data_IF_822386791726
#
_entry.id   IF_822386791726
#
_cell.length_a   1.000
_cell.length_b   1.000
_cell.length_c   1.000
_cell.angle_alpha   90.00
_cell.angle_beta   90.00
_cell.angle_gamma   90.00
#
_symmetry.space_group_name_H-M   'P 1'
#
loop_
_entity.id
_entity.type
_entity.pdbx_description
1 polymer ?
#
# COMPACT_ATOMS: atom_id res chain seq x y z
N UNK A 1 23.17 4.10 -0.19
CA UNK A 1 21.50 3.97 -0.21
C UNK A 1 20.98 2.03 -0.11
N UNK A 2 19.98 1.95 0.80
CA UNK A 2 19.71 0.88 1.02
C UNK A 2 19.43 0.00 0.38
N UNK A 3 18.90 0.19 -0.93
CA UNK A 3 18.24 -0.95 -1.92
C UNK A 3 17.35 -1.28 -1.89
N UNK A 4 16.29 -0.71 -1.02
CA UNK A 4 14.89 -0.59 -0.69
C UNK A 4 14.21 -0.52 -2.04
N UNK A 5 13.42 -1.17 -2.53
CA UNK A 5 12.36 -0.62 -3.52
C UNK A 5 11.46 0.22 -3.11
N UNK A 6 10.99 1.60 -4.06
CA UNK A 6 10.16 2.30 -3.64
C UNK A 6 8.99 2.48 -4.82
N UNK A 7 7.96 3.35 -4.86
CA UNK A 7 7.45 3.87 -5.66
C UNK A 7 6.60 5.37 -5.23
N UNK A 8 6.28 6.00 -6.10
CA UNK A 8 5.93 7.21 -5.93
C UNK A 8 4.57 7.07 -6.29
N UNK A 9 3.94 6.98 -5.79
CA UNK A 9 2.31 7.42 -5.30
C UNK A 9 2.16 8.80 -6.49
N UNK A 10 1.25 8.71 -7.38
CA UNK A 10 0.54 9.75 -8.19
C UNK A 10 0.10 10.44 -7.41
N UNK A 11 -0.85 10.04 -6.11
CA UNK A 11 -1.78 11.42 -5.40
C UNK A 11 -1.22 10.54 -3.92
N UNK A 12 -1.91 9.67 -3.77
CA UNK A 12 -2.08 9.23 -1.95
C UNK A 12 -1.38 8.09 -2.08
N UNK A 13 -0.58 8.17 -0.42
CA UNK A 13 0.00 6.64 -0.81
C UNK A 13 -0.59 5.44 -0.37
N UNK A 14 -1.40 5.62 0.69
CA UNK A 14 -2.34 4.73 0.87
C UNK A 14 -2.84 3.99 0.20
N UNK A 15 -4.05 4.68 -1.02
CA UNK A 15 -4.49 4.26 -2.02
C UNK A 15 -3.30 3.83 -3.25
N UNK A 16 -1.99 4.15 -3.31
CA UNK A 16 -1.03 3.20 -4.21
C UNK A 16 -0.66 1.86 -3.45
N UNK A 17 -0.71 2.35 -2.08
CA UNK A 17 0.17 0.60 -1.39
C UNK A 17 -1.49 -0.16 -1.19
N UNK A 18 -3.03 -0.32 -1.32
CA UNK A 18 -3.52 -0.67 -1.64
C UNK A 18 -3.91 -1.51 -2.83
N UNK A 19 -3.38 -0.35 -4.30
CA UNK A 19 -3.80 -1.27 -5.30
C UNK A 19 -2.47 -2.06 -5.97
N UNK A 20 -1.39 -2.12 -4.63
CA UNK A 20 -0.44 -2.77 -4.72
C UNK A 20 -0.97 -4.70 -4.25
N UNK A 21 -1.65 -3.68 -3.41
CA UNK A 21 -2.33 -5.49 -2.77
C UNK A 21 -3.46 -6.17 -3.49
N UNK A 22 -4.34 -5.30 -3.94
CA UNK A 22 -5.22 -5.82 -5.05
C UNK A 22 -4.53 -6.06 -5.85
N UNK A 23 -3.64 -5.54 -6.81
CA UNK A 23 -2.66 -6.21 -7.99
C UNK A 23 -1.81 -7.66 -7.07
N UNK A 24 -2.05 -8.57 -6.30
CA UNK A 24 -1.61 -9.28 -5.54
C UNK A 24 0.47 -9.02 -5.51
N UNK A 25 0.49 -8.06 -5.76
CA UNK A 25 2.09 -7.50 -5.48
C UNK A 25 2.73 -7.97 -4.18
N UNK A 26 1.87 -7.42 -3.16
CA UNK A 26 2.41 -7.09 -2.03
C UNK A 26 1.29 -8.01 -1.14
N UNK A 27 1.54 -8.63 0.12
CA UNK A 27 0.48 -9.45 1.48
C UNK A 27 -0.23 -8.24 1.41
N UNK A 28 0.47 -7.30 2.21
CA UNK A 28 -0.50 -6.60 2.57
C UNK A 28 -0.07 -5.04 2.47
N UNK A 29 -1.09 -3.87 3.76
CA UNK A 29 -0.19 -2.58 3.88
C UNK A 29 0.12 -2.08 5.57
N UNK A 30 1.15 -1.89 5.64
CA UNK A 30 1.24 -1.37 6.46
C UNK A 30 1.68 0.23 7.02
N UNK A 31 0.44 0.46 7.90
CA UNK A 31 0.34 1.84 8.09
C UNK A 31 -0.66 2.07 9.60
N UNK A 32 -0.38 3.07 10.19
CA UNK A 32 -1.13 3.25 11.37
C UNK A 32 -2.88 3.41 11.34
N UNK A 33 -2.91 4.26 10.28
CA UNK A 33 -4.08 4.98 9.48
C UNK A 33 -4.98 3.68 9.09
N UNK A 34 -6.26 3.42 9.14
CA UNK A 34 -7.29 2.57 8.20
C UNK A 34 -7.95 3.07 7.20
N UNK A 35 -7.19 4.06 6.49
CA UNK A 35 -8.04 4.64 5.13
C UNK A 35 -7.26 3.24 3.70
N UNK A 36 -6.26 2.60 4.08
CA UNK A 36 -6.20 1.34 3.36
C UNK A 36 -6.99 0.73 3.14
N UNK A 37 -8.08 0.40 4.06
CA UNK A 37 -8.84 -0.78 3.87
C UNK A 37 -9.86 0.14 3.40
N UNK A 38 -10.56 1.23 3.31
CA UNK A 38 -11.29 1.99 2.46
C UNK A 38 -11.19 1.97 1.08
N UNK A 39 -10.02 2.04 0.81
CA UNK A 39 -8.94 2.03 -0.64
C UNK A 39 -8.84 0.62 -0.99
N UNK A 40 -9.27 -0.55 -0.49
CA UNK A 40 -9.66 -1.83 -0.56
C UNK A 40 -7.95 -2.63 -0.56
N UNK A 41 -7.45 -2.54 0.05
CA UNK A 41 -6.33 -3.13 0.82
C UNK A 41 -6.75 -4.65 1.68
N UNK A 42 -6.92 -5.90 1.14
CA UNK A 42 -7.52 -6.83 2.29
C UNK A 42 -6.84 -7.11 3.33
N UNK A 43 -5.55 -7.01 3.29
CA UNK A 43 -4.51 -7.12 4.82
C UNK A 43 -4.04 -5.57 5.12
N UNK A 44 -3.79 -5.44 6.40
CA UNK A 44 -3.86 -4.51 7.24
C UNK A 44 -2.90 -4.89 8.46
N UNK A 45 -1.61 -4.25 8.30
CA UNK A 45 -0.72 -4.18 9.41
C UNK A 45 -0.13 -3.20 10.40
#
# INVERSE_FOLDING_TARGET
LMGIPYVNAPTEAEAQCAALVKDGKVYGVGTEDMDALTFGADVLV
#
